data_IF_650802360472
#
_entry.id   IF_650802360472
#
_cell.length_a   1.000
_cell.length_b   1.000
_cell.length_c   1.000
_cell.angle_alpha   90.00
_cell.angle_beta   90.00
_cell.angle_gamma   90.00
#
_symmetry.space_group_name_H-M   'P 1'
#
loop_
_entity.id
_entity.type
_entity.pdbx_description
1 polymer ?
#
# COMPACT_ATOMS: atom_id res chain seq x y z
N UNK A 1 4.04 -19.49 -42.03
CA UNK A 1 3.25 -20.21 -41.21
C UNK A 1 3.72 -19.65 -39.29
N UNK A 2 4.75 -19.42 -39.61
CA UNK A 2 5.46 -18.55 -38.00
C UNK A 2 4.84 -17.53 -37.64
N UNK A 3 4.23 -16.63 -38.40
CA UNK A 3 3.70 -15.56 -37.79
C UNK A 3 2.00 -15.77 -37.10
N UNK A 4 1.40 -16.61 -38.19
CA UNK A 4 0.06 -17.58 -37.27
C UNK A 4 0.12 -17.46 -36.19
N UNK A 5 1.43 -18.20 -35.92
CA UNK A 5 0.89 -19.69 -34.44
C UNK A 5 2.06 -18.25 -33.32
N UNK A 6 2.60 -17.13 -33.93
CA UNK A 6 2.44 -16.10 -32.55
C UNK A 6 1.40 -15.85 -32.21
N UNK A 7 0.64 -15.50 -33.11
CA UNK A 7 -0.72 -14.44 -33.46
C UNK A 7 -2.17 -14.90 -32.22
N UNK A 8 -1.49 -16.38 -32.81
CA UNK A 8 -2.66 -17.58 -31.89
C UNK A 8 -2.23 -17.81 -30.45
N UNK A 9 -0.72 -17.55 -30.17
CA UNK A 9 0.06 -17.95 -29.08
C UNK A 9 -0.51 -16.69 -28.06
N UNK A 10 -0.25 -15.28 -28.83
CA UNK A 10 -0.79 -14.11 -28.17
C UNK A 10 -1.96 -13.74 -27.51
N UNK A 11 -2.89 -13.93 -28.61
CA UNK A 11 -4.58 -14.47 -28.12
C UNK A 11 -5.17 -15.28 -27.26
N UNK A 12 -4.61 -16.87 -27.36
CA UNK A 12 -4.77 -17.35 -26.36
C UNK A 12 -4.23 -17.59 -24.86
N UNK A 13 -2.94 -16.37 -24.63
CA UNK A 13 -2.39 -16.05 -23.47
C UNK A 13 -3.61 -14.78 -22.81
N UNK A 14 -3.63 -13.71 -23.97
CA UNK A 14 -5.32 -12.91 -23.64
C UNK A 14 -6.31 -13.69 -22.93
N UNK A 15 -6.95 -14.84 -23.90
CA UNK A 15 -8.04 -14.94 -23.43
C UNK A 15 -8.00 -15.90 -21.57
N UNK A 16 -6.49 -16.22 -21.57
CA UNK A 16 -6.47 -16.83 -20.32
C UNK A 16 -6.39 -16.02 -19.41
N UNK A 17 -5.67 -14.84 -19.88
CA UNK A 17 -5.74 -13.87 -18.54
C UNK A 17 -7.07 -13.10 -18.36
N UNK A 18 -7.46 -12.73 -19.44
CA UNK A 18 -8.88 -12.34 -19.02
C UNK A 18 -10.05 -13.27 -18.31
N UNK A 19 -9.82 -14.63 -18.59
CA UNK A 19 -10.64 -15.68 -17.61
C UNK A 19 -10.11 -15.67 -16.34
N UNK A 20 -8.82 -15.73 -15.99
CA UNK A 20 -8.12 -15.73 -14.87
C UNK A 20 -8.90 -14.57 -14.02
N UNK A 21 -9.04 -13.78 -14.19
CA UNK A 21 -9.54 -11.87 -13.76
C UNK A 21 -10.67 -12.04 -13.86
N UNK A 22 -11.78 -11.94 -14.71
CA UNK A 22 -12.87 -13.05 -14.36
C UNK A 22 -13.51 -13.91 -13.47
N UNK A 23 -12.66 -15.11 -12.95
CA UNK A 23 -12.44 -16.11 -12.35
C UNK A 23 -12.21 -15.22 -10.66
N UNK A 24 -11.47 -14.48 -10.64
CA UNK A 24 -11.14 -13.64 -9.11
C UNK A 24 -12.16 -13.10 -9.15
N UNK A 25 -12.51 -11.81 -10.30
CA UNK A 25 -14.13 -11.15 -9.51
C UNK A 25 -15.17 -12.28 -9.15
N UNK A 26 -15.57 -13.15 -10.04
CA UNK A 26 -16.45 -13.94 -9.44
C UNK A 26 -16.04 -14.61 -7.74
N UNK A 27 -14.96 -14.83 -7.73
CA UNK A 27 -14.36 -15.21 -6.90
C UNK A 27 -15.02 -14.41 -5.55
N UNK A 28 -14.86 -13.43 -5.44
CA UNK A 28 -14.90 -11.91 -4.94
C UNK A 28 -16.22 -11.56 -4.93
N UNK A 29 -16.91 -11.98 -5.77
CA UNK A 29 -19.08 -11.89 -6.23
C UNK A 29 -19.08 -12.90 -5.45
N UNK A 30 -19.03 -14.13 -4.93
CA UNK A 30 -19.69 -15.40 -4.64
C UNK A 30 -19.70 -15.25 -2.92
N UNK A 31 -18.79 -14.48 -2.30
CA UNK A 31 -18.32 -14.57 -1.05
C UNK A 31 -20.15 -13.93 0.07
N UNK A 32 -21.30 -13.23 -0.94
CA UNK A 32 -22.44 -13.15 -0.33
C UNK A 32 -23.79 -13.71 -0.09
N UNK A 33 -23.36 -14.82 -0.31
CA UNK A 33 -24.73 -16.01 -0.35
C UNK A 33 -24.90 -16.85 1.31
N UNK A 34 -23.97 -16.57 2.30
CA UNK A 34 -24.32 -16.77 3.48
C UNK A 34 -24.17 -15.94 4.53
N UNK A 35 -25.33 -15.57 5.26
CA UNK A 35 -25.44 -15.19 6.74
C UNK A 35 -25.23 -13.61 6.45
N UNK A 36 -26.73 -12.64 6.59
CA UNK A 36 -26.16 -11.34 6.55
C UNK A 36 -25.73 -10.54 7.85
N UNK A 37 -24.46 -10.83 8.84
CA UNK A 37 -24.03 -10.15 9.29
C UNK A 37 -23.77 -8.50 9.06
N UNK A 38 -24.52 -7.60 9.03
CA UNK A 38 -24.41 -6.54 8.92
C UNK A 38 -22.36 -5.88 8.89
N UNK A 39 -22.06 -5.72 8.11
CA UNK A 39 -20.25 -5.45 8.01
C UNK A 39 -20.73 -3.77 8.41
N UNK A 40 -19.61 -3.96 9.38
CA UNK A 40 -19.07 -2.40 9.92
C UNK A 40 -18.79 -1.89 9.28
N UNK A 41 -18.89 -0.83 8.14
CA UNK A 41 -17.79 0.19 7.88
C UNK A 41 -17.45 1.12 8.36
N UNK A 42 -15.93 1.78 7.99
CA UNK A 42 -15.35 2.67 8.53
C UNK A 42 -14.68 3.24 7.19
N UNK A 43 -14.63 4.61 7.16
CA UNK A 43 -13.61 5.91 7.20
C UNK A 43 -12.87 6.42 7.85
N UNK A 44 -11.71 6.26 7.20
CA UNK A 44 -10.50 7.09 7.84
C UNK A 44 -9.33 7.90 7.11
N UNK A 45 -8.87 8.59 8.29
CA UNK A 45 -7.63 9.66 7.41
C UNK A 45 -6.45 9.37 8.39
N UNK A 46 -5.27 9.65 7.74
CA UNK A 46 -4.14 9.06 8.56
C UNK A 46 -2.96 9.77 7.95
N UNK A 47 -2.29 10.86 8.66
CA UNK A 47 -1.15 11.00 8.74
C UNK A 47 0.10 10.19 9.25
N UNK A 48 1.28 10.42 8.01
CA UNK A 48 2.73 9.64 8.48
C UNK A 48 3.59 10.93 8.34
N UNK A 49 4.65 10.35 8.93
CA UNK A 49 5.99 11.12 9.28
C UNK A 49 6.72 10.39 9.43
N UNK A 50 7.99 10.30 8.67
CA UNK A 50 8.70 9.34 8.54
C UNK A 50 10.41 9.30 8.11
N UNK A 51 11.12 8.47 8.51
CA UNK A 51 12.83 8.01 8.02
C UNK A 51 12.72 7.02 6.64
N UNK A 52 13.08 8.19 5.57
CA UNK A 52 13.76 7.28 4.60
C UNK A 52 15.48 6.91 4.73
N UNK A 53 15.43 5.43 4.49
CA UNK A 53 16.67 4.94 4.37
C UNK A 53 17.66 4.92 3.26
N UNK A 54 19.08 5.34 3.76
CA UNK A 54 19.93 6.07 2.37
C UNK A 54 20.19 4.80 1.66
N UNK A 55 19.73 3.91 1.16
CA UNK A 55 20.31 3.06 0.79
C UNK A 55 21.13 3.40 -0.91
N UNK A 56 20.70 4.02 -1.27
CA UNK A 56 21.01 4.71 -2.71
C UNK A 56 21.99 5.65 -2.83
N UNK A 57 22.85 6.23 -3.53
CA UNK A 57 23.82 7.40 -3.55
C UNK A 57 22.51 8.83 -4.00
N UNK A 58 21.68 8.23 -4.60
CA UNK A 58 21.00 9.65 -4.96
C UNK A 58 20.35 9.91 -3.24
N UNK A 59 19.82 9.04 -2.66
CA UNK A 59 19.30 9.11 -1.41
C UNK A 59 20.59 9.88 -0.20
N UNK A 60 21.65 9.97 -0.35
CA UNK A 60 22.83 10.10 0.13
C UNK A 60 23.21 11.44 -0.12
N UNK A 61 22.65 12.32 -1.26
CA UNK A 61 22.88 13.73 -1.75
C UNK A 61 23.40 13.44 -3.50
N UNK A 62 23.98 12.23 -4.13
CA UNK A 62 23.89 12.61 -5.22
C UNK A 62 23.03 12.52 -6.02
N UNK A 63 21.86 13.77 -5.36
CA UNK A 63 20.78 14.46 -6.62
C UNK A 63 21.19 15.93 -6.79
N UNK A 64 20.41 16.46 -7.33
CA UNK A 64 20.48 18.05 -7.93
C UNK A 64 20.11 19.02 -6.61
N UNK A 65 19.49 18.37 -5.26
CA UNK A 65 19.54 19.40 -4.74
C UNK A 65 20.52 18.99 -3.76
N UNK A 66 21.98 18.19 -3.99
CA UNK A 66 22.98 17.78 -3.16
C UNK A 66 22.63 17.87 -2.05
N UNK A 67 21.54 17.27 -1.63
CA UNK A 67 21.51 16.92 0.42
C UNK A 67 20.76 15.69 0.08
N UNK A 68 21.10 14.81 1.33
CA UNK A 68 20.50 13.91 1.97
C UNK A 68 19.17 13.69 2.38
N UNK A 69 18.54 12.78 1.88
CA UNK A 69 17.14 12.38 1.98
C UNK A 69 16.59 11.58 3.18
N UNK A 70 16.34 11.72 4.11
CA UNK A 70 15.92 11.33 5.66
C UNK A 70 14.69 11.50 5.91
N UNK A 71 13.79 12.70 5.10
CA UNK A 71 12.20 12.58 5.68
C UNK A 71 10.73 11.98 4.53
N UNK A 72 10.08 11.52 4.98
CA UNK A 72 9.01 11.60 4.30
C UNK A 72 7.61 11.84 4.67
N UNK A 73 6.41 12.40 4.44
CA UNK A 73 5.21 13.03 4.80
C UNK A 73 4.34 11.75 3.68
N UNK A 74 3.14 11.90 4.20
CA UNK A 74 2.18 11.33 3.67
C UNK A 74 0.84 11.15 4.26
N UNK A 75 -0.03 11.47 3.41
CA UNK A 75 -1.48 11.42 3.82
C UNK A 75 -2.57 10.39 3.01
N UNK A 76 -3.25 9.85 4.10
CA UNK A 76 -3.65 8.45 3.59
C UNK A 76 -5.31 8.80 3.91
N UNK A 77 -6.35 8.38 2.89
CA UNK A 77 -7.83 8.05 3.15
C UNK A 77 -8.13 6.44 2.81
N UNK A 78 -8.82 6.11 3.92
CA UNK A 78 -8.60 4.38 4.28
C UNK A 78 -10.57 4.32 4.23
N UNK A 79 -10.96 3.47 3.15
CA UNK A 79 -12.29 2.99 3.63
C UNK A 79 -11.78 1.62 3.64
N UNK A 80 -12.35 1.04 5.06
CA UNK A 80 -12.78 -0.50 5.61
C UNK A 80 -13.67 -0.70 5.81
N UNK A 81 -14.26 -2.27 5.94
CA UNK A 81 -15.19 -2.79 6.75
C UNK A 81 -14.52 -4.45 7.35
N UNK A 82 -15.20 -4.56 8.63
CA UNK A 82 -14.89 -6.01 9.35
C UNK A 82 -16.56 -6.56 9.49
N UNK A 83 -16.67 -7.57 10.36
CA UNK A 83 -17.59 -8.31 11.00
C UNK A 83 -17.67 -7.86 12.16
N UNK A 84 -19.33 -7.95 12.20
CA UNK A 84 -19.68 -7.15 13.58
C UNK A 84 -18.80 -7.72 15.14
N UNK A 85 -18.44 -6.75 15.95
CA UNK A 85 -17.54 -7.45 17.32
C UNK A 85 -18.59 -8.90 17.90
N UNK A 86 -17.99 -9.88 18.29
CA UNK A 86 -18.83 -11.22 18.57
C UNK A 86 -19.60 -12.23 17.96
N UNK A 87 -19.73 -12.18 17.11
CA UNK A 87 -19.86 -12.90 15.68
C UNK A 87 -18.62 -13.69 16.19
N UNK A 88 -19.34 -15.08 15.74
CA UNK A 88 -18.69 -16.94 15.46
C UNK A 88 -17.37 -16.36 14.65
N UNK A 89 -17.76 -15.32 13.30
CA UNK A 89 -16.86 -15.62 12.57
C UNK A 89 -15.41 -14.55 12.80
N UNK A 90 -15.96 -13.43 13.40
CA UNK A 90 -15.43 -12.11 14.48
C UNK A 90 -14.26 -12.90 15.24
N UNK A 91 -14.77 -13.96 16.54
CA UNK A 91 -13.50 -14.85 16.81
C UNK A 91 -12.71 -15.45 15.99
N UNK A 92 -13.25 -15.89 15.07
CA UNK A 92 -12.44 -17.22 14.39
C UNK A 92 -11.15 -16.10 13.84
N UNK A 93 -11.67 -15.09 13.08
CA UNK A 93 -10.89 -14.00 12.18
C UNK A 93 -9.75 -12.92 12.59
N UNK A 94 -10.01 -12.72 14.46
CA UNK A 94 -9.46 -12.13 15.45
C UNK A 94 -9.67 -10.45 14.82
N UNK A 95 -10.81 -10.53 15.14
CA UNK A 95 -11.66 -8.73 14.55
C UNK A 95 -11.07 -8.47 13.42
N UNK A 96 -10.28 -8.91 12.43
CA UNK A 96 -10.11 -8.57 11.36
C UNK A 96 -11.07 -7.57 10.68
N UNK A 97 -10.13 -6.75 10.07
CA UNK A 97 -11.18 -6.08 8.86
C UNK A 97 -9.81 -5.69 7.68
N UNK A 98 -10.62 -5.29 6.74
CA UNK A 98 -9.74 -5.65 5.53
C UNK A 98 -10.66 -3.88 4.59
N UNK A 99 -9.92 -3.40 3.49
CA UNK A 99 -10.62 -2.28 2.66
C UNK A 99 -9.58 -1.59 1.62
N UNK A 100 -9.94 -0.35 1.04
CA UNK A 100 -8.72 0.38 0.10
C UNK A 100 -8.48 0.97 0.83
N UNK A 101 -7.55 1.49 0.28
CA UNK A 101 -6.94 3.11 0.84
C UNK A 101 -5.83 3.92 -0.31
N UNK A 102 -5.72 5.19 -0.14
CA UNK A 102 -5.19 5.98 -1.08
C UNK A 102 -4.87 7.22 -0.12
N UNK A 103 -2.57 6.68 -0.40
CA UNK A 103 -2.15 7.74 -0.08
C UNK A 103 -1.41 8.32 -0.96
N UNK A 104 -1.11 9.42 -0.49
CA UNK A 104 -0.54 10.58 -0.94
C UNK A 104 0.64 10.67 -0.45
N UNK A 105 2.35 11.10 -1.31
CA UNK A 105 3.41 10.79 -0.68
C UNK A 105 4.23 12.06 -0.73
N UNK A 106 5.07 12.81 0.23
CA UNK A 106 5.90 13.26 -0.14
C UNK A 106 7.44 13.23 0.45
N UNK A 107 8.23 13.27 -0.72
CA UNK A 107 9.80 13.04 -0.15
C UNK A 107 10.97 13.55 -0.44
N UNK A 108 10.24 15.18 -0.22
CA UNK A 108 10.98 16.67 0.07
C UNK A 108 11.62 16.82 -1.66
N UNK A 109 11.89 16.21 -2.06
CA UNK A 109 12.05 16.01 -4.09
C UNK A 109 11.66 15.85 -4.83
N UNK A 110 9.99 16.76 -5.03
CA UNK A 110 9.53 16.72 -6.00
C UNK A 110 10.27 16.79 -7.40
N UNK A 111 11.15 17.32 -7.52
CA UNK A 111 11.79 17.78 -8.86
C UNK A 111 12.01 16.57 -9.88
N UNK A 112 12.67 15.68 -8.64
CA UNK A 112 13.40 14.49 -8.91
C UNK A 112 12.71 12.78 -8.95
N UNK A 113 11.77 13.34 -7.47
CA UNK A 113 11.24 11.86 -7.43
C UNK A 113 9.41 11.79 -7.61
N UNK A 114 9.42 13.03 -8.05
CA UNK A 114 7.56 13.82 -8.26
C UNK A 114 6.80 13.37 -7.01
N UNK A 115 5.31 13.45 -7.24
CA UNK A 115 4.40 13.10 -6.49
C UNK A 115 3.82 11.94 -5.81
N UNK A 116 4.03 10.94 -5.40
CA UNK A 116 3.50 9.86 -5.57
C UNK A 116 2.40 9.43 -5.03
N UNK A 117 1.50 8.97 -5.51
CA UNK A 117 -0.21 8.46 -5.19
C UNK A 117 -0.40 6.88 -5.07
N UNK A 118 -0.34 6.11 -4.29
CA UNK A 118 -0.69 5.23 -3.87
C UNK A 118 -2.06 5.08 -3.93
N UNK A 119 -2.69 3.84 -4.90
CA UNK A 119 -4.31 3.16 -4.23
C UNK A 119 -3.25 1.33 -3.89
N UNK A 120 -4.08 0.84 -2.48
CA UNK A 120 -3.83 -0.24 -1.97
C UNK A 120 -5.01 -0.88 -1.68
N UNK A 121 -4.87 -2.09 -1.64
CA UNK A 121 -5.65 -2.99 -0.68
C UNK A 121 -4.97 -2.72 0.90
N UNK A 122 -5.56 -2.70 1.82
CA UNK A 122 -4.98 -3.50 2.98
C UNK A 122 -5.87 -4.60 3.89
N UNK A 123 -5.25 -4.74 4.83
CA UNK A 123 -5.85 -5.83 6.15
C UNK A 123 -5.19 -6.10 7.46
N UNK A 124 -5.81 -6.22 8.41
CA UNK A 124 -5.56 -5.76 9.53
C UNK A 124 -6.10 -6.61 10.62
N UNK A 125 -5.74 -7.02 11.49
CA UNK A 125 -6.38 -7.60 12.81
C UNK A 125 -5.92 -7.42 14.52
N UNK A 126 -6.17 -7.53 14.89
CA UNK A 126 -6.14 -7.32 16.73
C UNK A 126 -5.53 -8.64 17.15
N UNK A 127 -3.97 -7.83 17.21
CA UNK A 127 -3.11 -8.88 18.21
C UNK A 127 -2.98 -8.94 19.38
N UNK A 128 -3.74 -7.99 19.99
CA UNK A 128 -4.01 -8.68 21.35
C UNK A 128 -4.92 -7.00 22.31
N UNK A 129 -5.92 -7.38 23.07
CA UNK A 129 -6.44 -6.63 23.97
C UNK A 129 -6.08 -5.87 25.15
N UNK A 130 -5.42 -4.77 25.43
CA UNK A 130 -4.86 -4.31 26.24
C UNK A 130 -5.98 -3.65 27.24
N UNK A 131 -6.88 -3.33 26.84
CA UNK A 131 -8.06 -2.76 28.15
C UNK A 131 -9.24 -3.04 26.52
N UNK A 132 -10.83 -2.54 27.96
CA UNK A 132 -12.03 -2.80 26.38
C UNK A 132 -11.82 -1.67 25.61
N UNK A 133 -11.05 -0.29 25.76
CA UNK A 133 -11.21 0.16 24.94
C UNK A 133 -9.78 0.39 24.09
N UNK A 134 -8.56 -0.75 24.14
CA UNK A 134 -7.49 -0.11 23.91
C UNK A 134 -6.78 -1.83 22.98
N UNK A 135 -6.53 -1.53 22.04
CA UNK A 135 -5.89 -2.92 21.52
C UNK A 135 -4.69 -2.35 21.02
N UNK A 136 -3.75 -3.85 20.84
CA UNK A 136 -2.60 -3.55 19.62
C UNK A 136 -3.04 -4.40 18.57
N UNK A 137 -2.74 -3.90 17.21
CA UNK A 137 -3.09 -3.88 16.02
C UNK A 137 -2.01 -4.04 15.13
N UNK A 138 -1.84 -5.14 13.85
CA UNK A 138 -1.04 -5.54 12.97
C UNK A 138 -2.44 -4.82 12.35
N UNK A 139 -1.33 -4.11 10.68
CA UNK A 139 -1.75 -3.93 9.50
C UNK A 139 -0.31 -3.90 8.70
N UNK A 140 -1.42 -4.83 7.40
CA UNK A 140 -0.36 -4.55 6.34
C UNK A 140 -1.17 -4.05 4.89
N UNK A 141 -0.80 -4.07 3.53
CA UNK A 141 -1.24 -3.37 2.98
C UNK A 141 -0.36 -3.54 1.09
N UNK A 142 -0.89 -3.71 0.19
CA UNK A 142 -0.07 -3.84 -0.72
C UNK A 142 -1.10 -3.49 -2.08
N UNK A 143 -0.28 -2.57 -2.96
CA UNK A 143 -1.05 -1.59 -4.30
C UNK A 143 -0.04 -1.70 -5.26
N UNK A 144 -0.65 -0.38 -6.25
CA UNK A 144 0.21 0.46 -7.19
C UNK A 144 0.41 1.84 -6.62
N UNK A 145 1.70 2.05 -6.82
CA UNK A 145 1.81 3.59 -7.05
C UNK A 145 2.42 4.47 -8.59
N UNK A 146 1.90 5.66 -8.41
CA UNK A 146 1.60 6.80 -9.66
C UNK A 146 2.15 7.67 -9.66
N UNK A 147 2.89 8.57 -10.32
CA UNK A 147 3.25 10.05 -10.21
C UNK A 147 4.60 9.88 -9.94
N UNK A 148 5.55 8.92 -9.96
CA UNK A 148 6.84 9.12 -10.14
C UNK A 148 7.31 10.08 -11.16
N UNK A 149 8.18 10.45 -10.93
CA UNK A 149 9.59 10.95 -11.87
C UNK A 149 10.77 9.84 -12.10
N UNK A 150 10.77 8.56 -13.10
CA UNK A 150 11.70 7.74 -13.58
C UNK A 150 12.99 8.08 -13.64
N UNK A 151 14.15 7.62 -13.75
CA UNK A 151 15.52 7.72 -13.76
C UNK A 151 15.06 8.12 -15.88
N UNK A 152 15.71 9.25 -16.34
CA UNK A 152 15.49 9.43 -17.17
C UNK A 152 17.51 9.63 -17.97
N UNK A 153 18.13 9.45 -18.68
CA UNK A 153 19.87 9.90 -19.12
C UNK A 153 19.43 11.40 -19.52
N UNK A 154 18.61 12.03 -19.80
CA UNK A 154 18.83 13.48 -20.22
C UNK A 154 18.08 14.58 -19.08
N UNK A 155 17.00 14.10 -18.53
CA UNK A 155 16.05 14.60 -17.83
C UNK A 155 16.29 14.46 -16.41
N UNK A 156 16.55 13.15 -16.19
CA UNK A 156 16.75 12.41 -14.50
C UNK A 156 18.02 11.30 -14.00
N UNK A 157 18.82 11.99 -14.57
CA UNK A 157 20.23 10.80 -14.23
C UNK A 157 20.47 10.38 -13.15
N UNK A 158 20.46 11.68 -12.07
CA UNK A 158 21.01 11.00 -10.68
C UNK A 158 19.58 9.89 -9.94
N UNK A 159 18.47 9.92 -10.34
CA UNK A 159 17.26 8.72 -9.83
C UNK A 159 17.78 7.52 -9.95
N UNK A 160 18.37 6.93 -9.05
CA UNK A 160 18.90 5.92 -9.07
C UNK A 160 17.64 4.85 -8.53
N UNK A 161 17.01 5.34 -7.78
CA UNK A 161 15.83 4.63 -7.10
C UNK A 161 14.71 3.85 -7.88
N UNK A 162 13.84 4.65 -9.18
CA UNK A 162 13.01 4.35 -9.53
C UNK A 162 12.72 4.49 -11.19
N UNK A 163 12.97 3.20 -12.13
CA UNK A 163 12.84 3.09 -13.33
C UNK A 163 11.83 3.04 -14.08
N UNK A 164 10.86 3.49 -13.72
CA UNK A 164 9.08 3.63 -13.76
C UNK A 164 8.65 4.57 -13.48
N UNK A 165 7.23 5.05 -13.98
CA UNK A 165 6.12 5.82 -13.34
C UNK A 165 5.30 5.12 -12.31
N UNK A 166 5.34 3.83 -12.55
CA UNK A 166 4.47 3.00 -12.05
C UNK A 166 5.33 1.84 -10.97
N UNK A 167 5.14 1.81 -9.78
CA UNK A 167 5.46 1.25 -8.89
C UNK A 167 4.81 0.52 -7.85
N UNK A 168 5.54 -0.68 -7.66
CA UNK A 168 4.37 -1.42 -6.10
C UNK A 168 4.38 -0.36 -4.98
N UNK A 169 3.97 -0.85 -4.08
CA UNK A 169 3.38 0.00 -2.90
C UNK A 169 2.98 -1.52 -1.88
N UNK A 170 4.30 -1.46 -1.07
CA UNK A 170 4.05 -2.54 0.14
C UNK A 170 4.00 -1.73 1.51
N UNK A 171 3.51 -1.93 2.25
CA UNK A 171 3.30 -1.46 3.77
C UNK A 171 3.06 -2.41 4.87
N UNK A 172 3.90 -2.53 5.87
CA UNK A 172 3.36 -3.82 7.20
C UNK A 172 4.21 -2.90 8.25
N UNK A 173 2.45 -2.77 9.32
CA UNK A 173 3.06 -1.87 10.47
C UNK A 173 2.26 -2.55 11.86
N UNK A 174 2.51 -1.87 12.96
CA UNK A 174 1.76 -2.13 13.71
C UNK A 174 0.95 -0.50 14.55
N UNK A 175 -0.45 -0.89 15.38
CA UNK A 175 -0.56 0.16 15.85
C UNK A 175 -1.22 0.17 17.20
N UNK A 176 -1.45 0.89 18.18
CA UNK A 176 -3.14 1.09 19.05
C UNK A 176 -4.17 1.51 18.31
N UNK A 177 -4.82 0.84 18.58
CA UNK A 177 -6.40 1.33 18.36
C UNK A 177 -6.52 1.65 19.26
N UNK A 178 -7.36 2.95 19.61
CA UNK A 178 -7.89 3.34 20.80
C UNK A 178 -9.54 3.92 20.44
N UNK A 179 -10.27 3.17 20.92
CA UNK A 179 -11.84 3.63 20.96
C UNK A 179 -12.23 4.70 22.01
N UNK A 180 -12.26 5.43 20.95
CA UNK A 180 -12.52 6.81 21.77
C UNK A 180 -14.14 6.89 22.22
N UNK A 181 -15.23 6.28 21.30
CA UNK A 181 -16.47 6.49 21.18
C UNK A 181 -17.30 5.55 20.22
N UNK A 182 -18.72 5.09 20.07
CA UNK A 182 -18.87 4.03 19.14
C UNK A 182 -18.64 4.81 17.87
N UNK A 183 -18.34 5.90 16.85
CA UNK A 183 -18.44 6.55 15.82
C UNK A 183 -16.60 6.47 15.58
N UNK A 184 -16.05 7.04 16.78
CA UNK A 184 -14.41 7.54 16.51
C UNK A 184 -13.21 6.78 17.31
N UNK A 185 -12.29 6.03 16.50
CA UNK A 185 -11.38 5.71 17.08
C UNK A 185 -10.27 6.48 16.60
N UNK A 186 -9.09 6.46 17.32
CA UNK A 186 -7.73 7.23 17.41
C UNK A 186 -6.64 5.53 16.94
N UNK A 187 -5.61 5.73 16.15
CA UNK A 187 -5.05 4.82 15.70
C UNK A 187 -3.57 5.84 16.29
N UNK A 188 -2.36 4.72 16.36
CA UNK A 188 -1.16 5.47 16.70
C UNK A 188 -0.46 4.24 16.53
N UNK A 189 0.82 4.23 15.54
CA UNK A 189 1.94 3.07 15.55
C UNK A 189 3.05 3.69 14.26
N UNK A 190 3.40 2.47 13.95
CA UNK A 190 4.38 2.78 12.98
C UNK A 190 4.10 1.51 12.25
N UNK A 191 4.58 1.97 10.84
CA UNK A 191 4.49 1.00 9.59
C UNK A 191 5.81 1.53 8.84
N UNK A 192 6.84 0.27 7.87
CA UNK A 192 7.46 -0.09 7.17
C UNK A 192 6.61 0.03 6.07
N UNK A 193 7.45 0.79 4.93
CA UNK A 193 6.45 0.83 3.40
C UNK A 193 7.94 1.04 2.70
N UNK A 194 7.34 -0.07 1.80
CA UNK A 194 8.48 0.02 0.36
C UNK A 194 7.65 0.63 -0.41
N UNK A 195 8.38 0.60 -1.49
CA UNK A 195 8.70 1.23 -3.07
C UNK A 195 9.36 0.63 -3.63
N UNK A 196 8.59 -0.39 -4.83
CA UNK A 196 9.83 -1.33 -5.70
C UNK A 196 9.28 -1.21 -7.36
N UNK A 197 10.15 -1.68 -8.08
CA UNK A 197 9.09 -2.13 -9.33
C UNK A 197 9.53 -3.81 -9.55
N UNK A 198 10.31 -4.61 -8.70
CA UNK A 198 10.78 -6.15 -8.63
C UNK A 198 11.81 -6.23 -9.89
N UNK A 199 12.71 -5.50 -9.91
CA UNK A 199 13.66 -5.59 -10.76
C UNK A 199 13.63 -6.11 -12.06
N UNK A 200 12.18 -5.11 -12.81
CA UNK A 200 11.79 -5.30 -13.89
C UNK A 200 12.23 -4.46 -15.11
N UNK A 201 13.18 -3.29 -14.47
CA UNK A 201 13.64 -1.98 -15.01
C UNK A 201 14.46 -1.61 -14.49
N UNK A 202 15.49 -1.60 -14.42
CA UNK A 202 16.76 -0.51 -13.84
C UNK A 202 16.60 1.05 -14.52
N UNK A 203 17.34 1.74 -13.13
CA UNK A 203 17.87 1.43 -12.58
C UNK A 203 16.29 1.01 -11.32
N UNK A 204 16.36 0.14 -10.24
CA UNK A 204 15.26 -0.06 -9.40
C UNK A 204 16.22 -0.60 -7.76
N UNK A 205 16.93 0.48 -6.76
CA UNK A 205 17.26 0.35 -5.79
C UNK A 205 16.40 0.40 -4.46
N UNK A 206 14.79 0.61 -5.21
CA UNK A 206 13.53 0.93 -4.11
C UNK A 206 13.50 2.18 -3.06
N UNK A 207 13.36 2.44 -2.76
CA UNK A 207 12.58 3.47 -1.29
C UNK A 207 11.74 2.51 -0.17
N UNK A 208 12.87 2.44 0.69
CA UNK A 208 12.67 2.20 1.84
C UNK A 208 12.19 3.25 3.24
N UNK A 209 10.72 3.46 3.93
CA UNK A 209 10.83 4.07 4.83
C UNK A 209 9.98 3.45 6.38
N UNK A 210 10.58 3.89 7.69
CA UNK A 210 9.65 3.58 8.45
C UNK A 210 9.28 4.62 8.95
N UNK A 211 7.42 4.73 9.02
CA UNK A 211 6.82 5.82 9.25
C UNK A 211 6.23 5.65 10.80
N UNK A 212 5.99 6.77 11.44
CA UNK A 212 5.13 7.04 12.50
C UNK A 212 3.70 7.46 12.22
N UNK A 213 2.24 7.04 12.69
CA UNK A 213 1.61 7.21 11.65
C UNK A 213 0.65 7.41 13.11
N UNK A 214 -0.19 8.63 12.65
CA UNK A 214 -1.83 8.73 13.49
C UNK A 214 -2.90 8.70 12.62
N UNK A 215 -4.01 8.42 12.89
CA UNK A 215 -5.39 8.32 12.28
C UNK A 215 -6.48 8.01 13.14
#
# INVERSE_FOLDING_TARGET
TRFRERHDIMNSKMRTGRAMILLMIILFLSDNICAQDAYIHRLGMEGRAGYIFPTSSFLRGENDMRKIMRSACSAHLKYSFRLPPGTAADRIYGSSYQGIGLGYFDFGNRREMGTPVALYAFQGARIAGITPRLSLNYEWGFGASFGWKPYDYLSNPNNTIMGSKVNAYLSAGIHLNWILSPRFDLNIGATAVHFSKGNTRYPNTGLNTIDFKIG
#
